data_IF_842826628035
#
_entry.id   IF_842826628035
#
_cell.length_a   1.000
_cell.length_b   1.000
_cell.length_c   1.000
_cell.angle_alpha   90.00
_cell.angle_beta   90.00
_cell.angle_gamma   90.00
#
_symmetry.space_group_name_H-M   'P 1'
#
loop_
_entity.id
_entity.type
_entity.pdbx_description
1 polymer ?
#
# COMPACT_ATOMS: atom_id res chain seq x y z
N UNK A 1 -0.82 60.45 28.35
CA UNK A 1 -0.75 59.32 28.49
C UNK A 1 -0.81 58.25 27.74
N UNK A 2 -0.46 58.04 26.64
CA UNK A 2 -1.12 57.03 25.28
C UNK A 2 -0.27 56.26 24.62
N UNK A 3 0.48 55.32 25.49
CA UNK A 3 1.60 54.45 24.38
C UNK A 3 1.32 53.10 25.27
N UNK A 4 -0.11 52.59 25.31
CA UNK A 4 -0.23 50.97 26.17
C UNK A 4 -0.54 50.26 24.45
N UNK A 5 -1.50 50.87 23.84
CA UNK A 5 -2.64 50.28 22.88
C UNK A 5 -1.58 49.01 21.74
N UNK A 6 -0.37 49.53 21.63
CA UNK A 6 1.03 49.00 20.43
C UNK A 6 0.98 47.73 20.33
N UNK A 7 1.51 47.32 21.92
CA UNK A 7 2.25 45.87 22.53
C UNK A 7 1.24 45.38 22.45
N UNK A 8 -0.24 45.72 23.44
CA UNK A 8 -1.19 44.48 22.88
C UNK A 8 -2.11 44.04 21.64
N UNK A 9 -1.87 44.38 21.17
CA UNK A 9 -1.93 43.89 19.70
C UNK A 9 -0.84 43.45 18.59
N UNK A 10 0.08 43.73 18.94
CA UNK A 10 1.01 42.42 18.20
C UNK A 10 1.37 41.11 19.02
N UNK A 11 0.77 41.53 20.83
CA UNK A 11 0.95 40.02 21.07
C UNK A 11 -0.07 39.27 20.81
N UNK A 12 -1.38 39.30 20.63
CA UNK A 12 -2.74 38.93 19.64
C UNK A 12 -2.18 38.18 18.78
N UNK A 13 -1.53 38.85 17.59
CA UNK A 13 -1.06 38.50 16.45
C UNK A 13 -0.02 37.36 16.42
N UNK A 14 0.96 37.44 17.15
CA UNK A 14 1.48 36.38 17.69
C UNK A 14 0.95 34.97 18.76
N UNK A 15 0.50 35.23 19.33
CA UNK A 15 -0.53 34.13 19.82
C UNK A 15 -1.38 33.36 18.57
N UNK A 16 -1.51 34.20 17.83
CA UNK A 16 -2.19 33.09 16.64
C UNK A 16 -1.81 32.52 15.32
N UNK A 17 -0.30 32.66 15.73
CA UNK A 17 1.38 32.50 14.92
C UNK A 17 0.93 30.82 16.06
N UNK A 18 0.75 30.50 16.80
CA UNK A 18 0.82 29.29 17.49
C UNK A 18 0.82 28.33 15.92
N UNK A 19 1.45 27.25 15.65
CA UNK A 19 1.20 26.73 14.51
C UNK A 19 0.29 25.51 15.25
N UNK A 20 -1.10 25.61 14.62
CA UNK A 20 -1.90 24.54 14.60
C UNK A 20 -1.27 23.87 13.82
N UNK A 21 0.15 22.63 13.66
CA UNK A 21 0.14 21.31 13.65
C UNK A 21 -0.91 20.41 14.20
N UNK A 22 -2.25 19.95 13.24
CA UNK A 22 -2.42 18.69 14.30
C UNK A 22 -1.84 17.91 14.59
N UNK A 23 -2.09 16.69 15.57
CA UNK A 23 -0.80 16.30 15.92
C UNK A 23 -0.85 15.40 14.94
N UNK A 24 0.07 14.83 14.13
CA UNK A 24 0.54 13.65 13.07
C UNK A 24 -0.69 12.46 13.66
N UNK A 25 -1.21 12.32 12.67
CA UNK A 25 -1.91 11.07 13.38
C UNK A 25 -1.11 9.61 13.64
N UNK A 26 -1.39 9.18 15.21
CA UNK A 26 -0.47 8.58 15.08
C UNK A 26 -0.49 6.91 14.00
N UNK A 27 0.55 6.88 13.68
CA UNK A 27 0.68 5.76 12.62
C UNK A 27 1.56 4.35 13.59
N UNK A 28 0.92 3.28 12.82
CA UNK A 28 1.89 2.23 12.84
C UNK A 28 3.31 2.44 12.58
N UNK A 29 3.73 1.58 13.40
CA UNK A 29 5.48 1.76 13.12
C UNK A 29 5.98 1.52 11.97
N UNK A 30 4.77 0.52 11.13
CA UNK A 30 5.42 0.20 10.00
C UNK A 30 5.08 1.41 8.51
N UNK A 31 4.38 2.44 9.10
CA UNK A 31 4.29 3.34 8.48
C UNK A 31 5.06 4.89 8.56
N UNK A 32 5.68 4.90 7.91
CA UNK A 32 6.66 6.33 7.82
C UNK A 32 6.51 7.30 7.07
N UNK A 33 6.00 8.50 7.24
CA UNK A 33 6.07 9.67 6.22
C UNK A 33 6.86 10.20 6.02
N UNK A 34 7.33 10.13 4.63
CA UNK A 34 9.28 10.73 4.73
C UNK A 34 9.30 12.11 4.83
N UNK A 35 10.41 12.39 4.90
CA UNK A 35 11.08 14.15 4.91
C UNK A 35 10.37 14.25 3.77
N UNK A 36 10.46 14.00 2.01
CA UNK A 36 9.77 14.44 1.27
C UNK A 36 9.19 13.50 0.18
N UNK A 37 8.43 13.94 -0.51
CA UNK A 37 7.05 12.77 -0.96
C UNK A 37 8.11 12.65 -2.80
N UNK A 38 9.41 13.48 -3.41
CA UNK A 38 9.57 13.57 -4.90
C UNK A 38 9.95 11.77 -4.96
N UNK A 39 10.78 11.14 -3.99
CA UNK A 39 11.34 10.03 -4.29
C UNK A 39 10.84 8.60 -3.47
N UNK A 40 9.84 9.09 -2.56
CA UNK A 40 8.67 7.61 -1.57
C UNK A 40 8.10 7.09 -2.62
N UNK A 41 8.68 6.11 -2.45
CA UNK A 41 7.78 4.56 -3.50
C UNK A 41 6.70 4.04 -2.64
N UNK A 42 6.26 4.52 -1.84
CA UNK A 42 5.35 4.14 -0.34
C UNK A 42 5.74 2.99 0.07
N UNK A 43 4.90 3.17 1.49
CA UNK A 43 5.06 1.63 2.59
C UNK A 43 4.33 1.26 2.73
N UNK A 44 3.98 0.33 3.81
CA UNK A 44 2.78 -0.57 4.28
C UNK A 44 3.22 -1.72 5.02
N UNK A 45 1.55 -2.43 4.97
CA UNK A 45 1.69 -3.84 5.07
C UNK A 45 0.75 -4.14 4.34
N UNK A 46 0.96 -5.37 3.66
CA UNK A 46 0.15 -6.40 3.57
C UNK A 46 0.01 -8.00 4.21
N UNK A 47 -0.61 -8.54 4.88
CA UNK A 47 -1.36 -9.35 5.16
C UNK A 47 -2.29 -10.43 4.44
N UNK A 48 -1.77 -11.77 4.24
CA UNK A 48 -2.76 -12.80 3.82
C UNK A 48 -3.02 -14.04 4.65
N UNK A 49 -4.06 -14.46 4.66
CA UNK A 49 -4.60 -15.36 5.63
C UNK A 49 -5.52 -16.65 4.89
N UNK A 50 -5.57 -17.71 5.63
CA UNK A 50 -6.40 -19.37 5.09
C UNK A 50 -5.32 -20.06 4.31
N UNK A 51 -5.69 -20.21 3.15
CA UNK A 51 -5.14 -21.04 2.36
C UNK A 51 -4.03 -20.79 1.93
N UNK A 52 -3.10 -19.25 2.10
CA UNK A 52 -1.57 -19.25 2.12
C UNK A 52 -1.43 -17.88 3.44
N UNK A 53 -0.34 -18.58 4.13
CA UNK A 53 -0.44 -17.24 4.84
C UNK A 53 1.61 -16.53 4.53
N UNK A 54 1.20 -15.27 4.08
CA UNK A 54 1.99 -14.22 3.90
C UNK A 54 1.83 -12.39 4.32
N UNK A 55 2.90 -12.11 4.80
CA UNK A 55 3.26 -10.81 5.52
C UNK A 55 3.99 -10.25 4.80
N UNK A 56 3.74 -8.61 4.49
CA UNK A 56 4.92 -7.97 4.26
C UNK A 56 4.51 -6.73 4.91
N UNK A 57 5.56 -6.09 5.44
CA UNK A 57 5.84 -4.67 5.90
C UNK A 57 6.63 -3.98 5.79
N UNK A 58 6.55 -2.33 6.53
CA UNK A 58 7.30 -1.10 5.88
C UNK A 58 7.49 -0.85 4.21
N UNK A 59 8.62 -0.03 4.23
CA UNK A 59 9.19 0.44 2.71
C UNK A 59 10.17 -0.88 2.70
N UNK A 60 10.24 -1.53 1.47
CA UNK A 60 11.10 -2.55 1.10
C UNK A 60 12.63 -2.32 1.14
N UNK A 61 13.61 -3.09 2.04
CA UNK A 61 14.57 -3.25 2.54
C UNK A 61 14.79 -4.40 2.90
N UNK A 62 16.23 -4.63 2.68
CA UNK A 62 16.95 -5.60 3.60
C UNK A 62 16.74 -6.12 5.10
N UNK A 63 16.19 -7.19 5.36
CA UNK A 63 15.95 -7.66 6.39
C UNK A 63 17.66 -8.84 7.02
N UNK A 64 16.93 -8.89 8.78
CA UNK A 64 18.34 -10.23 8.65
C UNK A 64 18.41 -11.45 7.87
N UNK A 65 19.91 -11.57 7.41
CA UNK A 65 20.08 -12.83 6.71
C UNK A 65 19.76 -12.86 5.05
N UNK A 66 20.07 -11.34 4.85
CA UNK A 66 20.13 -10.90 3.06
C UNK A 66 18.85 -11.08 2.54
N UNK A 67 17.82 -11.34 3.04
CA UNK A 67 16.54 -11.10 2.82
C UNK A 67 15.74 -10.01 2.57
N UNK A 68 14.66 -9.49 1.20
CA UNK A 68 14.23 -8.71 0.96
C UNK A 68 12.67 -8.71 1.42
N UNK A 69 12.16 -7.64 2.24
CA UNK A 69 10.79 -7.95 2.45
C UNK A 69 10.21 -6.46 2.48
N UNK A 70 8.84 -6.29 1.86
CA UNK A 70 8.30 -4.70 2.17
C UNK A 70 7.05 -4.35 1.73
N UNK A 71 6.54 -3.33 1.41
CA UNK A 71 5.72 -2.54 0.58
C UNK A 71 5.78 -1.63 -0.35
N UNK A 72 5.85 -1.50 -1.43
CA UNK A 72 5.80 -0.29 -2.08
C UNK A 72 4.26 0.04 -2.91
N UNK A 73 3.97 1.18 -2.51
CA UNK A 73 2.20 1.36 -2.75
C UNK A 73 2.78 3.18 -3.90
N UNK A 74 1.56 2.66 -4.69
CA UNK A 74 1.46 4.11 -5.71
C UNK A 74 0.13 4.58 -5.33
N UNK A 75 -0.33 5.27 -5.72
CA UNK A 75 -1.26 6.11 -6.15
C UNK A 75 -1.57 6.83 -7.71
N UNK A 76 -2.46 5.94 -8.05
CA UNK A 76 -2.16 6.36 -9.72
C UNK A 76 -3.46 7.65 -10.36
N UNK A 77 -2.85 8.57 -10.21
CA UNK A 77 -3.90 9.73 -11.19
C UNK A 77 -5.47 9.92 -10.81
N UNK A 78 -5.25 9.64 -9.48
CA UNK A 78 -6.71 10.05 -8.91
C UNK A 78 -7.63 8.76 -8.47
N UNK A 79 -7.24 8.41 -9.32
CA UNK A 79 -8.86 6.98 -9.19
C UNK A 79 -8.01 5.66 -9.28
N UNK A 80 -6.85 5.14 -9.18
CA UNK A 80 -5.91 3.83 -9.06
C UNK A 80 -5.07 3.91 -7.42
N UNK A 81 -4.98 2.83 -7.18
CA UNK A 81 -3.74 1.81 -6.04
C UNK A 81 -3.68 0.53 -6.62
N UNK A 82 -1.92 1.39 -6.44
CA UNK A 82 -1.20 -0.62 -6.74
C UNK A 82 -0.37 -0.74 -5.32
N UNK A 83 -0.40 -1.50 -5.02
CA UNK A 83 0.49 -2.27 -3.97
C UNK A 83 1.11 -3.42 -4.17
N UNK A 84 2.45 -2.88 -4.53
CA UNK A 84 3.47 -4.34 -4.55
C UNK A 84 4.28 -4.89 -2.78
N UNK A 85 4.35 -6.10 -3.47
CA UNK A 85 4.48 -6.28 -1.99
C UNK A 85 6.16 -7.76 -2.33
N UNK A 86 6.82 -7.45 -1.46
CA UNK A 86 7.98 -8.70 -1.31
C UNK A 86 7.60 -9.19 -0.46
N UNK A 87 7.98 -10.72 -0.35
CA UNK A 87 8.06 -11.67 1.12
C UNK A 87 8.80 -12.52 1.14
N UNK A 88 10.02 -11.60 2.13
CA UNK A 88 11.14 -12.33 2.27
C UNK A 88 12.40 -13.12 0.92
N UNK A 89 12.25 -12.43 -0.02
CA UNK A 89 12.96 -12.58 -0.96
C UNK A 89 14.33 -12.40 -0.60
N UNK A 90 15.17 -13.28 -1.91
CA UNK A 90 16.79 -13.28 -1.69
C UNK A 90 17.29 -11.87 -2.09
N UNK A 91 18.45 -11.03 -1.90
CA UNK A 91 18.69 -9.61 -2.40
C UNK A 91 18.92 -9.49 -3.44
N UNK A 92 19.44 -10.70 -4.10
CA UNK A 92 19.79 -10.69 -5.55
C UNK A 92 18.78 -10.26 -6.34
N UNK A 93 17.38 -10.21 -5.71
CA UNK A 93 16.03 -9.32 -6.06
C UNK A 93 16.36 -7.81 -6.76
N UNK A 94 16.94 -7.42 -5.78
CA UNK A 94 16.78 -5.68 -5.70
C UNK A 94 17.76 -5.75 -6.52
N UNK A 95 18.83 -6.03 -6.51
CA UNK A 95 19.97 -5.40 -6.98
C UNK A 95 20.10 -5.81 -8.68
N UNK A 96 19.84 -7.03 -9.11
CA UNK A 96 19.56 -7.48 -10.52
C UNK A 96 18.32 -8.21 -10.98
N UNK A 97 17.80 -8.41 -11.68
CA UNK A 97 16.84 -9.05 -11.76
C UNK A 97 17.04 -10.71 -12.32
N UNK A 98 18.02 -10.99 -11.82
CA UNK A 98 18.93 -11.97 -11.86
C UNK A 98 18.08 -13.20 -11.08
N UNK A 99 17.21 -12.91 -9.89
CA UNK A 99 16.50 -14.21 -9.42
C UNK A 99 15.69 -14.89 -10.12
N UNK A 100 16.43 -16.53 -10.30
CA UNK A 100 15.41 -17.18 -11.27
C UNK A 100 13.90 -17.18 -10.90
N UNK A 101 12.97 -17.41 -12.24
CA UNK A 101 11.36 -17.08 -11.44
C UNK A 101 11.37 -18.01 -10.53
N UNK A 102 11.80 -19.13 -10.34
CA UNK A 102 11.45 -20.24 -9.71
C UNK A 102 11.61 -19.98 -8.30
N UNK A 103 12.51 -19.03 -7.80
CA UNK A 103 12.48 -18.40 -6.22
C UNK A 103 11.70 -16.53 -6.49
N UNK A 104 11.44 -16.70 -6.82
CA UNK A 104 10.92 -15.27 -6.54
C UNK A 104 9.41 -15.31 -5.50
N UNK A 105 9.42 -14.50 -4.94
CA UNK A 105 8.33 -14.07 -3.69
C UNK A 105 7.81 -12.93 -3.39
N UNK A 106 6.42 -12.47 -4.52
CA UNK A 106 5.86 -11.18 -4.55
C UNK A 106 4.67 -10.89 -4.59
N UNK A 107 4.02 -10.34 -4.19
CA UNK A 107 2.43 -9.95 -4.98
C UNK A 107 2.34 -8.18 -5.75
N UNK A 108 0.98 -8.43 -5.95
CA UNK A 108 0.55 -7.01 -6.84
C UNK A 108 -0.99 -7.29 -6.43
N UNK A 109 -1.47 -6.30 -5.65
CA UNK A 109 -2.34 -6.02 -5.15
C UNK A 109 -2.86 -4.41 -6.21
N UNK A 110 -3.80 -4.65 -7.17
CA UNK A 110 -4.17 -3.66 -8.29
C UNK A 110 -5.78 -3.37 -7.59
N UNK A 111 -6.05 -2.14 -7.63
CA UNK A 111 -7.03 -1.41 -7.45
C UNK A 111 -7.34 -0.33 -8.45
N UNK A 112 -8.18 -0.26 -9.27
CA UNK A 112 -7.95 0.37 -10.46
C UNK A 112 -9.60 1.51 -10.52
N UNK A 113 -9.62 2.47 -10.77
CA UNK A 113 -11.05 3.72 -10.24
C UNK A 113 -11.81 3.71 -9.31
N UNK A 114 -10.97 3.61 -8.36
CA UNK A 114 -11.16 2.92 -6.85
C UNK A 114 -10.73 4.05 -5.79
N UNK A 115 -10.10 5.09 -5.76
CA UNK A 115 -9.35 5.88 -4.49
C UNK A 115 -10.54 6.08 -3.44
N UNK A 116 -11.78 6.16 -3.76
CA UNK A 116 -13.10 6.00 -2.86
C UNK A 116 -13.43 5.03 -1.78
N UNK A 117 -13.93 5.03 -0.87
CA UNK A 117 -14.37 3.59 -0.48
C UNK A 117 -15.42 2.98 -0.81
N UNK A 118 -15.21 1.74 -0.87
CA UNK A 118 -16.30 1.03 -1.26
C UNK A 118 -15.74 -0.22 -1.64
N UNK A 119 -16.67 -1.46 -1.96
CA UNK A 119 -16.25 -2.56 -2.10
C UNK A 119 -16.59 -3.09 -3.89
N UNK A 120 -15.64 -3.82 -4.32
CA UNK A 120 -14.96 -3.94 -5.33
C UNK A 120 -14.82 -5.62 -5.98
N UNK A 121 -15.67 -6.04 -6.68
CA UNK A 121 -15.58 -7.18 -7.20
C UNK A 121 -14.17 -8.07 -7.52
N UNK A 122 -13.47 -9.08 -7.41
CA UNK A 122 -12.07 -9.07 -7.72
C UNK A 122 -12.31 -10.22 -8.50
N UNK A 123 -11.06 -10.77 -9.22
CA UNK A 123 -10.77 -11.90 -10.13
C UNK A 123 -11.59 -11.94 -11.55
N UNK A 124 -11.63 -10.85 -12.27
CA UNK A 124 -12.48 -10.25 -13.86
C UNK A 124 -11.01 -10.37 -14.60
N UNK A 125 -10.30 -10.17 -14.00
CA UNK A 125 -9.16 -9.58 -15.03
C UNK A 125 -9.58 -8.75 -16.10
N UNK A 126 -10.89 -8.08 -16.67
CA UNK A 126 -11.31 -7.45 -17.25
C UNK A 126 -12.27 -6.24 -16.47
N UNK A 127 -12.20 -4.98 -16.38
CA UNK A 127 -13.41 -3.93 -15.64
C UNK A 127 -14.63 -4.61 -15.83
N UNK A 128 -15.16 -4.21 -14.50
CA UNK A 128 -16.69 -4.66 -14.09
C UNK A 128 -17.56 -3.81 -14.86
N UNK A 129 -18.98 -3.81 -14.74
CA UNK A 129 -19.75 -2.75 -15.97
C UNK A 129 -19.40 -1.29 -15.24
N UNK A 130 -18.95 -0.66 -13.93
CA UNK A 130 -18.60 0.38 -13.28
C UNK A 130 -17.08 0.97 -14.06
N UNK A 131 -16.25 -0.31 -14.69
CA UNK A 131 -14.98 -0.36 -15.20
C UNK A 131 -13.93 0.04 -14.14
N UNK A 132 -14.33 -0.91 -12.93
CA UNK A 132 -13.43 -0.60 -11.95
C UNK A 132 -13.01 -2.23 -11.85
N UNK A 133 -11.49 -2.29 -11.40
CA UNK A 133 -10.51 -3.58 -11.66
C UNK A 133 -10.24 -3.85 -9.98
N UNK A 134 -10.04 -4.63 -9.81
CA UNK A 134 -9.28 -5.34 -8.33
C UNK A 134 -9.16 -6.90 -8.50
N UNK A 135 -7.69 -6.95 -8.60
CA UNK A 135 -7.02 -8.04 -8.33
C UNK A 135 -5.85 -8.37 -7.79
N UNK A 136 -5.61 -9.75 -7.17
CA UNK A 136 -4.53 -9.68 -6.01
C UNK A 136 -3.76 -10.91 -7.06
N UNK A 137 -2.15 -10.81 -7.42
CA UNK A 137 -1.32 -11.86 -8.34
C UNK A 137 -0.33 -12.24 -7.29
N UNK A 138 -0.10 -13.60 -7.04
CA UNK A 138 1.02 -13.98 -6.73
C UNK A 138 1.57 -14.46 -7.16
N UNK A 139 3.08 -14.40 -6.77
CA UNK A 139 4.21 -15.53 -7.70
C UNK A 139 4.71 -15.82 -6.33
N UNK A 140 4.68 -17.03 -5.83
CA UNK A 140 5.73 -17.68 -4.75
C UNK A 140 6.66 -18.96 -5.58
N UNK A 141 7.58 -18.95 -4.59
CA UNK A 141 8.47 -19.76 -5.67
C UNK A 141 8.28 -21.25 -5.55
N UNK A 142 8.82 -21.94 -6.66
CA UNK A 142 8.49 -23.03 -7.31
C UNK A 142 7.64 -22.71 -8.34
N UNK A 143 7.76 -21.94 -9.08
CA UNK A 143 7.04 -21.17 -10.04
C UNK A 143 5.48 -21.29 -9.49
N UNK A 144 5.08 -21.14 -8.67
CA UNK A 144 4.02 -20.82 -8.23
C UNK A 144 3.13 -19.55 -7.97
N UNK A 145 2.21 -19.89 -9.31
CA UNK A 145 1.22 -18.22 -9.58
C UNK A 145 -0.02 -18.50 -9.14
N UNK A 146 -0.48 -17.86 -8.39
CA UNK A 146 -1.94 -17.34 -7.68
C UNK A 146 -2.70 -16.27 -8.53
N UNK A 147 -3.64 -16.09 -9.16
CA UNK A 147 -4.40 -14.61 -9.29
C UNK A 147 -5.68 -15.18 -9.10
N UNK A 148 -6.47 -14.22 -8.64
CA UNK A 148 -7.91 -14.07 -8.08
C UNK A 148 -8.67 -14.34 -9.32
N UNK A 149 -9.65 -15.52 -8.40
CA UNK A 149 -10.79 -16.10 -9.75
C UNK A 149 -12.23 -15.07 -9.42
N UNK A 150 -12.54 -15.24 -8.18
CA UNK A 150 -13.22 -14.84 -7.51
C UNK A 150 -13.18 -13.32 -6.07
N UNK A 151 -14.24 -13.11 -6.02
CA UNK A 151 -13.68 -12.58 -4.47
C UNK A 151 -14.63 -10.75 -4.46
N UNK A 152 -14.15 -10.41 -3.14
CA UNK A 152 -14.18 -8.74 -2.88
C UNK A 152 -13.04 -8.10 -2.35
N UNK A 153 -12.75 -6.80 -2.94
CA UNK A 153 -11.89 -6.05 -1.92
C UNK A 153 -12.32 -4.76 -1.65
N UNK A 154 -12.03 -4.82 -0.43
CA UNK A 154 -13.25 -3.29 0.34
C UNK A 154 -12.07 -2.09 0.71
N UNK A 155 -12.35 -1.43 0.24
CA UNK A 155 -10.92 -0.52 0.57
C UNK A 155 -12.00 0.77 2.21
N UNK A 156 -11.42 0.28 2.86
CA UNK A 156 -12.24 1.49 4.08
C UNK A 156 -12.11 2.51 4.07
N UNK A 157 -11.02 3.27 3.88
CA UNK A 157 -10.35 4.80 4.00
C UNK A 157 -9.49 5.19 2.36
N UNK A 158 -9.54 6.23 2.30
CA UNK A 158 -8.44 6.96 1.50
C UNK A 158 -8.51 8.27 1.80
N UNK A 159 -7.45 8.82 2.58
CA UNK A 159 -7.61 9.86 2.95
C UNK A 159 -6.01 10.89 2.59
N UNK A 160 -5.83 11.63 2.30
CA UNK A 160 -4.62 12.21 2.12
C UNK A 160 -4.27 12.82 3.68
N UNK A 161 -3.16 12.42 3.43
CA UNK A 161 -2.51 12.94 5.30
C UNK A 161 -1.62 14.01 4.90
N UNK A 162 -0.97 14.04 3.71
CA UNK A 162 0.16 14.74 3.43
C UNK A 162 0.24 15.77 2.38
N UNK A 163 0.33 16.60 1.54
CA UNK A 163 0.64 17.66 0.06
C UNK A 163 1.96 17.54 0.60
N UNK A 164 2.46 17.99 -0.84
CA UNK A 164 3.88 18.56 -1.02
C UNK A 164 4.24 19.28 -2.64
N UNK A 165 4.03 20.27 -2.49
CA UNK A 165 3.61 21.02 -4.16
C UNK A 165 2.52 20.09 -4.82
N UNK A 166 2.68 19.59 -5.85
CA UNK A 166 1.52 18.35 -6.81
C UNK A 166 1.59 17.20 -5.87
N UNK A 167 2.72 16.56 -5.32
CA UNK A 167 2.34 15.40 -4.70
C UNK A 167 1.14 14.95 -3.67
N UNK A 168 1.02 14.32 -3.84
CA UNK A 168 -0.34 13.75 -2.41
C UNK A 168 -0.27 12.28 -1.94
N UNK A 169 0.16 12.58 -0.27
CA UNK A 169 0.08 11.12 0.21
C UNK A 169 -0.85 11.03 0.82
N UNK A 170 -1.13 9.81 0.13
CA UNK A 170 -2.74 9.04 0.71
C UNK A 170 -1.96 7.68 1.52
N UNK A 171 -3.16 7.30 2.97
CA UNK A 171 -2.94 6.30 3.71
C UNK A 171 -4.42 6.03 2.91
N UNK A 172 -4.06 4.63 2.79
CA UNK A 172 -4.82 3.99 2.31
C UNK A 172 -4.95 2.29 3.07
N UNK A 173 -6.95 2.76 3.38
CA UNK A 173 -6.80 1.16 3.95
C UNK A 173 -7.68 -0.03 3.77
N UNK A 174 -7.69 -1.03 3.63
CA UNK A 174 -9.05 -2.08 3.35
C UNK A 174 -8.62 -3.53 3.61
N UNK A 175 -9.35 -4.32 3.22
CA UNK A 175 -9.62 -5.57 3.72
C UNK A 175 -9.81 -6.26 2.04
N UNK A 176 -9.51 -7.46 2.09
CA UNK A 176 -10.15 -8.40 0.65
C UNK A 176 -10.33 -10.19 1.31
N UNK A 177 -11.50 -10.36 0.62
CA UNK A 177 -11.48 -11.74 0.56
C UNK A 177 -11.74 -12.74 -0.89
N UNK A 178 -10.96 -13.69 -1.05
CA UNK A 178 -10.66 -14.24 -2.75
C UNK A 178 -10.56 -15.53 -2.43
N UNK A 179 -11.10 -16.12 -3.53
CA UNK A 179 -10.83 -17.19 -4.02
C UNK A 179 -9.51 -17.10 -4.99
N UNK A 180 -8.38 -17.46 -5.17
CA UNK A 180 -7.43 -17.63 -6.18
C UNK A 180 -7.19 -19.09 -6.92
N UNK A 181 -6.83 -18.76 -7.90
CA UNK A 181 -6.44 -20.00 -9.32
C UNK A 181 -4.89 -19.90 -8.96
N UNK A 182 -4.34 -21.42 -8.79
CA UNK A 182 -2.98 -21.43 -8.93
C UNK A 182 -2.61 -22.46 -9.78
N UNK A 183 -1.15 -21.79 -10.21
CA UNK A 183 -1.06 -22.08 -11.80
C UNK A 183 0.41 -22.54 -11.79
N UNK A 184 1.04 -23.82 -12.04
CA UNK A 184 2.73 -24.05 -12.00
C UNK A 184 2.77 -25.39 -11.60
N UNK A 185 4.24 -25.62 -11.14
CA UNK A 185 4.13 -26.79 -10.31
C UNK A 185 4.21 -27.07 -9.12
N UNK A 186 4.40 -27.63 -8.69
CA UNK A 186 4.16 -27.84 -6.82
C UNK A 186 3.48 -27.21 -6.22
N UNK A 187 2.29 -26.86 -6.72
CA UNK A 187 1.26 -26.08 -6.15
C UNK A 187 -0.09 -27.51 -5.91
N UNK A 188 -0.26 -27.35 -4.53
CA UNK A 188 -0.91 -28.64 -4.07
C UNK A 188 -2.39 -28.06 -3.53
N UNK A 189 -2.44 -26.95 -3.11
CA UNK A 189 -3.81 -25.93 -2.79
C UNK A 189 -4.05 -25.13 -4.39
N UNK A 190 -4.69 -25.70 -5.51
CA UNK A 190 -4.96 -24.87 -6.06
C UNK A 190 -6.02 -23.97 -6.54
N UNK A 191 -7.24 -23.77 -5.57
CA UNK A 191 -8.32 -23.10 -5.09
C UNK A 191 -8.16 -22.58 -3.98
N UNK A 192 -6.85 -22.18 -3.07
CA UNK A 192 -6.94 -21.10 -1.72
C UNK A 192 -8.26 -19.88 -1.66
N UNK A 193 -8.89 -20.42 -0.63
CA UNK A 193 -9.82 -18.93 0.00
C UNK A 193 -8.75 -18.60 0.77
N UNK A 194 -8.38 -17.29 0.71
CA UNK A 194 -7.87 -16.31 1.14
C UNK A 194 -8.34 -14.98 1.71
N UNK A 195 -7.76 -14.29 3.26
CA UNK A 195 -8.56 -13.14 3.82
C UNK A 195 -7.19 -12.42 3.66
N UNK A 196 -7.55 -11.07 3.50
CA UNK A 196 -6.60 -10.41 3.45
C UNK A 196 -6.64 -8.72 3.94
N UNK A 197 -5.44 -8.05 4.47
CA UNK A 197 -5.80 -6.68 4.88
C UNK A 197 -4.68 -6.01 4.79
N UNK A 198 -4.72 -4.50 4.07
CA UNK A 198 -3.77 -3.90 3.85
C UNK A 198 -4.24 -2.01 3.95
N UNK A 199 -2.61 -1.62 4.49
CA UNK A 199 -2.58 -0.65 4.55
C UNK A 199 -1.49 0.51 4.49
N UNK A 200 -1.33 1.24 3.71
CA UNK A 200 -0.27 1.62 3.17
C UNK A 200 -0.52 3.01 2.71
N UNK A 201 1.07 3.59 2.50
CA UNK A 201 0.82 4.97 2.55
C UNK A 201 1.53 5.24 0.72
N UNK A 202 0.43 5.78 -0.25
CA UNK A 202 1.06 6.00 -1.53
C UNK A 202 0.63 7.03 -2.04
N UNK A 203 1.91 7.61 -3.06
CA UNK A 203 2.31 8.71 -3.53
C UNK A 203 1.18 9.08 -4.71
N UNK A 204 0.63 10.15 -5.24
CA UNK A 204 0.23 10.35 -6.64
C UNK A 204 0.92 11.60 -6.17
N UNK A 205 1.26 11.69 -7.72
CA UNK A 205 1.39 13.15 -8.37
C UNK A 205 0.53 13.84 -9.98
#
# INVERSE_FOLDING_TARGET
MKKVSIWLICLVILAMSGCNKDPDPELPSYLVIPSSLSNYKGSGRISISGGLTLAAEGQERVQVGGKISGVLASAYFGDGVLINATFNQPRIFSESSQVPAEFRSNADLRIIKTVNSGTYPMGLMDPNPRGEIADLVLNLPGPQIYITEQGSLTVESSTIIRQEGTYSLYRIRGNFDATLGGYGTGITNKNPQVSGTFDVLAVAN
#
